data_IF_921074115892
#
_entry.id   IF_921074115892
#
_cell.length_a   1.000
_cell.length_b   1.000
_cell.length_c   1.000
_cell.angle_alpha   90.00
_cell.angle_beta   90.00
_cell.angle_gamma   90.00
#
_symmetry.space_group_name_H-M   'P 1'
#
loop_
_entity.id
_entity.type
_entity.pdbx_description
1 polymer ?
#
# COMPACT_ATOMS: atom_id res chain seq x y z
N UNK A 1 -9.58 -23.68 9.39
CA UNK A 1 -8.31 -22.65 9.10
C UNK A 1 -9.19 -21.16 8.88
N UNK A 2 -8.95 -20.42 9.93
CA UNK A 2 -9.89 -19.30 10.08
C UNK A 2 -9.63 -18.08 8.75
N UNK A 3 -10.72 -17.90 7.68
CA UNK A 3 -10.68 -17.05 6.80
C UNK A 3 -9.64 -15.67 7.53
N UNK A 4 -8.54 -15.49 6.90
CA UNK A 4 -7.49 -14.28 7.26
C UNK A 4 -8.28 -13.22 6.93
N UNK A 5 -8.86 -12.31 7.09
CA UNK A 5 -9.24 -11.58 6.83
C UNK A 5 -9.25 -10.46 5.53
N UNK A 6 -10.08 -10.74 4.64
CA UNK A 6 -10.51 -9.39 3.44
C UNK A 6 -10.90 -8.61 4.17
N UNK A 7 -10.70 -7.28 3.32
CA UNK A 7 -11.26 -6.18 4.00
C UNK A 7 -11.33 -5.56 2.63
N UNK A 8 -12.51 -5.11 2.18
CA UNK A 8 -12.56 -4.75 0.85
C UNK A 8 -12.92 -3.20 0.83
N UNK A 9 -11.32 -2.17 0.47
CA UNK A 9 -11.44 -1.20 0.35
C UNK A 9 -12.31 -0.19 -1.14
N UNK A 10 -12.46 -0.69 -1.59
CA UNK A 10 -13.20 -0.43 -2.67
C UNK A 10 -14.30 0.64 -2.31
N UNK A 11 -14.19 1.65 -2.85
CA UNK A 11 -15.70 2.82 -3.05
C UNK A 11 -15.77 3.50 -1.40
N UNK A 12 -14.56 2.90 -0.37
CA UNK A 12 -14.73 3.68 1.01
C UNK A 12 -14.06 5.03 0.66
N UNK A 13 -14.28 6.07 1.68
CA UNK A 13 -14.21 7.36 2.21
C UNK A 13 -13.20 7.10 3.32
N UNK A 14 -12.45 8.08 3.13
CA UNK A 14 -10.97 8.18 4.43
C UNK A 14 -10.86 9.56 4.39
N UNK A 15 -10.85 10.16 5.68
CA UNK A 15 -9.60 11.24 6.01
C UNK A 15 -8.67 11.26 6.07
N UNK A 16 -7.81 11.55 5.73
CA UNK A 16 -6.09 11.48 5.56
C UNK A 16 -5.33 12.62 5.02
N UNK A 17 -4.77 13.04 6.63
CA UNK A 17 -3.83 14.28 6.27
C UNK A 17 -4.75 15.65 6.05
N UNK A 18 -6.29 15.41 6.61
CA UNK A 18 -7.09 16.46 6.19
C UNK A 18 -7.53 15.97 4.88
N UNK A 19 -7.35 15.42 4.11
CA UNK A 19 -7.90 15.17 2.69
C UNK A 19 -9.21 14.54 3.04
N UNK A 20 -10.29 14.62 1.96
CA UNK A 20 -11.28 13.04 1.97
C UNK A 20 -10.87 13.16 0.63
N UNK A 21 -10.20 11.47 0.53
CA UNK A 21 -9.85 10.49 -0.37
C UNK A 21 -11.20 9.71 -0.60
N UNK A 22 -11.60 8.81 -1.72
CA UNK A 22 -12.40 8.11 -1.91
C UNK A 22 -11.90 7.31 -2.98
N UNK A 23 -11.44 5.85 -2.54
CA UNK A 23 -10.86 5.03 -2.99
C UNK A 23 -11.72 4.14 -4.57
N UNK A 24 -11.14 4.39 -4.96
CA UNK A 24 -12.04 4.00 -6.74
C UNK A 24 -11.79 2.54 -6.84
N UNK A 25 -10.57 1.96 -6.79
CA UNK A 25 -10.33 0.26 -7.15
C UNK A 25 -9.09 0.25 -5.99
N UNK A 26 -9.46 -1.34 -5.17
CA UNK A 26 -8.38 -2.17 -4.93
C UNK A 26 -7.22 -2.62 -5.63
N UNK A 27 -6.02 -2.32 -6.09
CA UNK A 27 -4.94 -3.24 -6.83
C UNK A 27 -4.69 -4.28 -6.48
N UNK A 28 -3.99 -4.25 -4.99
CA UNK A 28 -3.34 -5.67 -4.52
C UNK A 28 -3.69 -5.36 -2.81
N UNK A 29 -3.73 -6.95 -2.66
CA UNK A 29 -3.18 -7.10 -1.18
C UNK A 29 -2.64 -8.70 -0.85
N UNK A 30 -1.92 -8.58 -0.15
CA UNK A 30 -0.69 -9.15 0.49
C UNK A 30 -0.36 -9.19 2.20
N UNK A 31 -0.86 -10.43 2.52
CA UNK A 31 -0.39 -11.08 4.05
C UNK A 31 0.91 -10.66 4.05
N UNK A 32 1.19 -10.20 5.52
CA UNK A 32 2.38 -10.28 5.64
C UNK A 32 2.13 -10.76 7.33
N UNK A 33 2.82 -12.20 7.08
CA UNK A 33 2.41 -13.11 8.33
C UNK A 33 3.31 -13.17 9.33
N UNK A 34 4.83 -12.94 8.95
CA UNK A 34 5.69 -12.12 10.02
C UNK A 34 5.28 -11.16 10.51
N UNK A 35 4.90 -10.29 10.45
CA UNK A 35 4.16 -9.20 10.62
C UNK A 35 2.84 -8.88 11.73
N UNK A 36 2.16 -9.94 11.29
CA UNK A 36 0.46 -9.89 11.21
C UNK A 36 -0.19 -8.67 10.38
N UNK A 37 0.17 -8.14 9.47
CA UNK A 37 -0.09 -6.93 8.73
C UNK A 37 -1.09 -7.32 7.09
N UNK A 38 -1.60 -6.69 7.00
CA UNK A 38 -2.44 -6.62 5.73
C UNK A 38 -1.42 -5.56 4.97
N UNK A 39 -0.81 -5.52 3.76
CA UNK A 39 -1.03 -4.37 2.57
C UNK A 39 -1.37 -4.52 1.78
N UNK A 40 -2.21 -3.09 1.45
CA UNK A 40 -2.77 -2.98 0.26
C UNK A 40 -2.81 -1.95 -1.03
N UNK A 41 -3.07 -1.98 -1.71
CA UNK A 41 -2.41 -1.15 -2.74
C UNK A 41 -3.52 -0.50 -3.59
N UNK A 42 -4.13 0.99 -3.58
CA UNK A 42 -4.98 1.17 -4.03
C UNK A 42 -5.32 2.68 -5.48
N UNK A 43 -6.02 2.97 -5.60
CA UNK A 43 -6.60 3.96 -6.34
C UNK A 43 -7.32 5.09 -5.72
N UNK A 44 -7.14 6.10 -6.14
CA UNK A 44 -8.34 6.58 -5.33
C UNK A 44 -8.02 8.45 -5.99
N UNK A 45 -9.25 8.90 -5.29
CA UNK A 45 -9.04 10.47 -5.99
C UNK A 45 -9.26 11.41 -4.13
N UNK A 46 -8.73 12.50 -4.51
CA UNK A 46 -9.25 13.45 -3.53
C UNK A 46 -10.75 14.36 -3.74
N UNK A 47 -11.64 14.05 -3.28
CA UNK A 47 -13.28 14.32 -3.45
C UNK A 47 -13.40 15.79 -3.44
N UNK A 48 -12.66 16.34 -2.98
CA UNK A 48 -12.69 17.79 -3.23
C UNK A 48 -11.66 18.69 -4.38
N UNK A 49 -10.75 18.03 -4.13
CA UNK A 49 -9.97 18.61 -5.98
C UNK A 49 -9.95 17.75 -6.95
N UNK A 50 -10.34 16.14 -7.12
CA UNK A 50 -10.80 15.56 -8.47
C UNK A 50 -9.08 15.13 -8.34
N UNK A 51 -8.19 15.31 -7.57
CA UNK A 51 -6.51 14.54 -7.67
C UNK A 51 -6.88 13.31 -7.90
N UNK A 52 -6.64 12.39 -8.96
CA UNK A 52 -5.84 10.80 -8.46
C UNK A 52 -4.64 10.70 -7.75
N UNK A 53 -4.87 9.67 -6.76
CA UNK A 53 -3.83 9.42 -6.14
C UNK A 53 -3.57 7.53 -6.19
N UNK A 54 -2.56 7.43 -5.41
CA UNK A 54 -2.25 6.25 -5.02
C UNK A 54 -2.28 6.14 -3.64
N UNK A 55 -2.99 5.17 -3.06
CA UNK A 55 -2.52 4.88 -1.57
C UNK A 55 -2.24 3.47 -1.24
N UNK A 56 -1.27 3.38 -0.73
CA UNK A 56 -0.43 1.83 0.29
C UNK A 56 -1.13 1.86 2.03
N UNK A 57 -2.24 1.29 1.85
CA UNK A 57 -2.93 1.15 2.97
C UNK A 57 -2.25 -0.04 3.93
N UNK A 58 -1.58 -0.20 5.29
CA UNK A 58 -1.25 -1.62 5.85
C UNK A 58 -1.98 -0.86 7.22
N UNK A 59 -2.60 -2.01 7.75
CA UNK A 59 -3.52 -2.53 8.66
C UNK A 59 -3.00 -3.65 9.72
N UNK A 60 -2.68 -3.49 11.25
CA UNK A 60 -2.71 -4.49 12.08
C UNK A 60 -3.81 -5.69 11.60
N UNK A 61 -3.36 -6.68 11.77
CA UNK A 61 -4.11 -7.64 12.26
C UNK A 61 -4.14 -8.13 13.35
N UNK A 62 -5.49 -8.98 14.20
CA UNK A 62 -5.41 -9.43 15.74
C UNK A 62 -3.82 -10.75 15.68
N UNK A 63 -2.88 -10.09 16.64
CA UNK A 63 -1.83 -10.64 16.26
C UNK A 63 -1.81 -12.69 17.31
N UNK A 64 -3.16 -12.23 17.98
CA UNK A 64 -3.91 -14.00 18.46
C UNK A 64 -3.75 -14.68 17.55
N UNK A 65 -4.29 -14.22 16.37
CA UNK A 65 -4.10 -15.48 15.19
C UNK A 65 -2.67 -15.68 14.63
N UNK A 66 -1.69 -15.28 15.10
CA UNK A 66 -0.40 -15.61 14.65
C UNK A 66 0.61 -16.17 15.84
N UNK A 67 1.91 -17.21 15.78
CA UNK A 67 2.35 -17.87 16.87
C UNK A 67 3.69 -16.75 16.82
N UNK A 68 3.37 -15.36 17.41
CA UNK A 68 4.51 -14.98 17.84
C UNK A 68 4.81 -14.77 19.37
N UNK A 69 6.87 -15.09 19.48
CA UNK A 69 6.86 -15.07 20.33
C UNK A 69 7.17 -13.64 21.34
N UNK A 70 7.18 -12.82 20.86
CA UNK A 70 7.01 -11.64 21.03
C UNK A 70 6.27 -10.86 20.09
N UNK A 71 5.00 -10.32 20.63
CA UNK A 71 4.28 -9.66 19.93
C UNK A 71 4.01 -8.07 20.06
N UNK A 72 5.22 -7.98 20.92
CA UNK A 72 5.34 -6.35 21.41
C UNK A 72 6.61 -5.48 20.13
N UNK A 73 7.66 -7.12 19.90
CA UNK A 73 9.14 -6.63 19.01
C UNK A 73 7.98 -6.79 17.67
N UNK A 74 7.47 -7.19 17.58
CA UNK A 74 6.32 -7.70 15.85
C UNK A 74 5.89 -6.64 15.79
N UNK A 75 5.19 -5.57 16.48
CA UNK A 75 4.53 -4.15 16.90
C UNK A 75 5.58 -3.25 16.36
N UNK A 76 6.93 -3.17 16.82
CA UNK A 76 7.68 -2.02 16.40
C UNK A 76 8.26 -2.65 15.10
N UNK A 77 8.33 -3.53 14.76
CA UNK A 77 9.36 -4.37 13.52
C UNK A 77 7.90 -3.60 12.31
N UNK A 78 7.01 -3.87 12.54
CA UNK A 78 5.92 -3.28 11.64
C UNK A 78 5.97 -1.89 11.13
N UNK A 79 6.04 -0.93 12.23
CA UNK A 79 6.28 0.44 12.76
C UNK A 79 7.28 0.45 11.63
N UNK A 80 8.44 -0.17 12.05
CA UNK A 80 9.99 0.29 11.19
C UNK A 80 9.64 0.23 9.84
N UNK A 81 9.08 -1.20 9.56
CA UNK A 81 8.43 -1.89 7.72
C UNK A 81 7.86 -0.79 7.26
N UNK A 82 7.25 -0.37 7.90
CA UNK A 82 6.43 1.15 7.46
C UNK A 82 6.87 2.39 7.01
N UNK A 83 7.94 3.10 7.96
CA UNK A 83 8.70 3.93 7.77
C UNK A 83 9.56 3.94 6.52
N UNK A 84 10.04 2.24 6.60
CA UNK A 84 11.36 2.26 5.52
C UNK A 84 10.59 2.51 4.34
N UNK A 85 9.14 2.04 4.33
CA UNK A 85 8.17 1.89 2.81
C UNK A 85 8.12 3.32 2.74
N UNK A 86 7.88 4.51 3.48
CA UNK A 86 7.88 5.54 3.25
C UNK A 86 9.31 6.41 2.87
N UNK A 87 9.91 6.29 2.98
CA UNK A 87 11.74 6.03 2.83
C UNK A 87 11.91 5.77 1.38
N UNK A 88 11.44 4.69 0.89
CA UNK A 88 11.81 4.05 -0.27
C UNK A 88 10.81 4.39 -1.29
N UNK A 89 9.55 5.03 -0.85
CA UNK A 89 8.79 5.63 -2.48
C UNK A 89 9.00 7.04 -2.16
N UNK A 90 9.77 7.73 -0.93
CA UNK A 90 10.17 9.36 -1.08
C UNK A 90 11.17 9.52 -2.51
N UNK A 91 12.47 8.39 -1.90
CA UNK A 91 13.74 8.30 -2.98
C UNK A 91 13.52 7.63 -4.22
N UNK A 92 12.59 6.52 -4.18
CA UNK A 92 12.30 6.38 -5.74
C UNK A 92 11.70 7.38 -6.37
N UNK A 93 10.31 8.15 -5.88
CA UNK A 93 9.53 8.79 -6.42
C UNK A 93 10.42 10.01 -7.06
N UNK A 94 11.64 10.60 -5.96
CA UNK A 94 12.45 11.78 -5.96
C UNK A 94 13.46 12.05 -7.07
N UNK A 95 13.97 9.96 -7.92
CA UNK A 95 14.84 9.74 -8.61
C UNK A 95 13.37 9.89 -9.94
N UNK A 96 12.63 9.81 -9.81
CA UNK A 96 11.55 10.31 -10.82
C UNK A 96 11.35 8.35 -11.52
N UNK A 97 11.40 7.86 -10.78
CA UNK A 97 11.44 5.98 -10.96
C UNK A 97 10.37 5.59 -10.40
N UNK A 98 9.01 6.34 -9.91
CA UNK A 98 8.31 5.82 -8.27
C UNK A 98 6.87 6.72 -8.42
N UNK A 99 6.36 6.91 -8.04
CA UNK A 99 5.14 7.61 -7.55
C UNK A 99 5.37 8.40 -6.70
N UNK A 100 5.27 10.03 -7.37
CA UNK A 100 5.42 11.01 -6.35
C UNK A 100 5.21 11.17 -4.41
N UNK A 101 5.71 10.89 -3.68
CA UNK A 101 5.47 10.85 -2.28
C UNK A 101 4.64 12.73 -2.07
N UNK A 102 3.45 12.33 -1.40
CA UNK A 102 2.76 13.57 -0.92
C UNK A 102 2.69 13.57 0.77
N UNK A 103 2.42 12.52 1.52
CA UNK A 103 2.19 12.25 2.84
C UNK A 103 2.14 11.11 3.26
N UNK A 104 2.58 10.99 4.77
CA UNK A 104 2.12 9.79 5.25
C UNK A 104 1.37 9.78 6.38
N UNK A 105 0.61 9.05 7.00
CA UNK A 105 -0.23 9.06 8.40
C UNK A 105 -0.05 7.50 9.10
N UNK A 106 -0.72 7.80 10.22
CA UNK A 106 -1.28 6.36 10.89
C UNK A 106 -2.56 6.57 12.06
N UNK A 107 -3.14 5.73 11.63
CA UNK A 107 -4.29 6.16 12.73
C UNK A 107 -4.94 4.72 13.64
N UNK A 108 -5.93 4.74 14.60
CA UNK A 108 -6.59 3.96 15.28
C UNK A 108 -7.49 3.03 14.31
N UNK A 109 -7.50 1.73 14.09
CA UNK A 109 -8.60 0.96 13.48
C UNK A 109 -9.96 1.13 14.59
N UNK A 110 -11.02 1.69 13.73
CA UNK A 110 -12.48 1.51 13.67
C UNK A 110 -12.78 0.07 14.29
N UNK A 111 -14.44 0.23 15.06
CA UNK A 111 -15.34 -0.76 15.07
C UNK A 111 -15.59 -1.96 14.11
N UNK A 112 -15.29 -1.71 12.54
CA UNK A 112 -15.60 -2.44 11.53
C UNK A 112 -14.00 -3.32 11.14
N UNK A 113 -13.49 -3.09 11.63
CA UNK A 113 -11.70 -3.39 11.02
C UNK A 113 -11.36 -4.52 11.78
N UNK A 114 -10.46 -5.32 11.36
CA UNK A 114 -10.04 -6.90 11.64
C UNK A 114 -9.57 -6.78 12.99
N UNK A 115 -9.04 -5.55 13.52
CA UNK A 115 -8.25 -5.46 15.15
C UNK A 115 -8.74 -4.28 15.44
N UNK A 116 -9.85 -4.30 16.37
CA UNK A 116 -10.26 -3.12 17.06
C UNK A 116 -9.06 -2.15 17.76
N UNK A 117 -9.05 -0.84 17.71
CA UNK A 117 -8.06 -0.85 18.29
C UNK A 117 -6.24 -0.71 17.95
N UNK A 118 -6.15 -1.70 16.92
CA UNK A 118 -4.92 -1.70 16.55
C UNK A 118 -4.74 -0.58 15.20
N UNK A 119 -3.40 -0.17 14.68
CA UNK A 119 -2.90 0.62 14.01
C UNK A 119 -2.80 0.39 12.13
N UNK A 120 -3.66 1.07 11.57
CA UNK A 120 -3.61 1.30 9.99
C UNK A 120 -2.58 1.93 9.69
N UNK A 121 -1.81 2.36 8.87
CA UNK A 121 -0.93 3.26 8.09
C UNK A 121 -0.96 3.57 6.56
N UNK A 122 -0.91 4.98 6.53
CA UNK A 122 -1.06 5.32 5.04
C UNK A 122 0.05 6.10 4.23
N UNK A 123 0.05 5.46 3.50
CA UNK A 123 1.23 6.25 2.23
C UNK A 123 0.25 6.75 0.86
N UNK A 124 0.62 8.09 1.43
CA UNK A 124 -0.05 8.95 -0.24
C UNK A 124 0.87 9.37 -0.91
N UNK A 125 0.19 9.38 -2.24
CA UNK A 125 1.67 9.14 -3.02
C UNK A 125 0.90 9.62 -4.96
N UNK A 126 1.09 10.74 -5.33
CA UNK A 126 0.70 10.57 -6.99
C UNK A 126 0.59 9.48 -7.70
N UNK A 127 -0.41 9.63 -8.48
CA UNK A 127 -1.06 8.70 -9.56
C UNK A 127 0.06 7.88 -10.72
N UNK A 128 0.07 7.01 -10.70
CA UNK A 128 0.98 6.70 -11.80
C UNK A 128 0.53 5.50 -12.76
N UNK A 129 0.68 6.38 -13.89
CA UNK A 129 -0.32 5.74 -15.20
C UNK A 129 0.69 4.26 -15.43
N UNK A 130 -0.35 3.34 -16.00
CA UNK A 130 0.52 1.82 -15.99
C UNK A 130 -0.75 0.83 -15.77
N UNK A 131 -0.24 -0.21 -16.40
CA UNK A 131 -1.81 -1.65 -16.25
C UNK A 131 -0.69 -2.68 -15.54
N UNK A 132 -0.66 -3.77 -14.92
CA UNK A 132 0.01 -5.00 -14.51
C UNK A 132 0.31 -5.29 -15.42
N UNK A 133 1.59 -5.33 -15.27
CA UNK A 133 2.79 -6.16 -16.56
C UNK A 133 2.54 -7.76 -16.47
N UNK A 134 2.26 -8.28 -15.40
CA UNK A 134 1.93 -9.61 -15.45
C UNK A 134 0.87 -9.99 -15.98
N UNK A 135 -0.36 -9.00 -15.89
CA UNK A 135 -1.57 -8.97 -17.10
C UNK A 135 -1.18 -9.01 -18.09
N UNK A 136 -0.39 -8.24 -18.70
CA UNK A 136 -0.52 -7.92 -20.11
C UNK A 136 0.74 -8.47 -20.79
N UNK A 137 1.51 -9.16 -20.48
CA UNK A 137 3.08 -10.02 -20.43
C UNK A 137 2.68 -10.95 -21.77
N UNK A 138 1.70 -11.41 -22.06
CA UNK A 138 1.73 -11.75 -23.27
C UNK A 138 1.12 -11.04 -24.36
N UNK A 139 0.59 -9.96 -23.98
CA UNK A 139 0.16 -9.08 -25.38
C UNK A 139 1.24 -8.63 -25.74
N UNK A 140 2.25 -8.05 -24.80
CA UNK A 140 3.72 -7.45 -24.99
C UNK A 140 4.25 -7.83 -26.54
N UNK A 141 4.70 -6.85 -27.37
CA UNK A 141 5.82 -7.16 -28.26
C UNK A 141 7.54 -7.73 -27.43
N UNK A 142 8.08 -8.00 -28.24
CA UNK A 142 9.43 -8.37 -27.78
C UNK A 142 10.71 -6.81 -27.69
N UNK A 143 10.11 -6.15 -28.46
CA UNK A 143 10.50 -4.34 -28.31
C UNK A 143 10.16 -3.88 -26.87
N UNK A 144 8.63 -3.73 -26.60
CA UNK A 144 8.15 -3.43 -25.35
C UNK A 144 8.44 -4.29 -24.15
N UNK A 145 8.88 -5.54 -24.10
CA UNK A 145 9.80 -6.49 -23.20
C UNK A 145 10.77 -5.61 -22.54
N UNK A 146 11.82 -5.97 -24.05
CA UNK A 146 12.86 -4.94 -23.82
C UNK A 146 13.08 -3.64 -23.10
N UNK A 147 12.13 -2.49 -23.35
CA UNK A 147 12.06 -1.24 -23.10
C UNK A 147 11.78 -1.83 -21.93
N UNK A 148 10.73 -2.20 -21.27
CA UNK A 148 10.12 -2.38 -19.80
C UNK A 148 11.89 -3.18 -19.15
N UNK A 149 12.39 -3.71 -19.47
CA UNK A 149 13.79 -4.26 -18.66
C UNK A 149 14.53 -3.35 -18.38
N UNK A 150 14.53 -2.64 -19.83
CA UNK A 150 15.64 -1.28 -19.42
C UNK A 150 15.11 -0.60 -18.80
N UNK A 151 14.26 -0.24 -18.39
CA UNK A 151 13.32 0.83 -16.88
C UNK A 151 13.95 0.20 -15.78
N UNK A 152 13.35 -1.20 -15.84
CA UNK A 152 13.22 -1.72 -14.44
C UNK A 152 15.35 -1.72 -14.26
N UNK A 153 16.45 -1.90 -14.76
CA UNK A 153 17.64 -1.79 -14.45
C UNK A 153 18.22 -0.78 -14.32
N UNK A 154 17.57 0.21 -15.01
CA UNK A 154 17.55 1.96 -14.42
C UNK A 154 17.23 2.27 -13.05
N UNK A 155 16.41 1.80 -12.74
CA UNK A 155 15.51 1.50 -11.25
C UNK A 155 16.44 1.32 -10.56
N UNK A 156 16.71 -0.22 -10.63
CA UNK A 156 17.50 -1.50 -9.84
C UNK A 156 19.17 -0.91 -9.66
N UNK A 157 19.64 -0.25 -10.41
CA UNK A 157 20.91 0.32 -10.75
C UNK A 157 21.42 1.67 -9.67
#
# INVERSE_FOLDING_TARGET
MSAIWNYDWTGKSLLITQRRVKIDEQLSEVLDDRLGLRHILTRAHDTNTGERLMLTIQYELNPDEFDFENPEEIKEMAKLHWLHGVDTVDIVGSLGHGPKYHAHTRQTQGCGMPYRGGRIYFIIMGDVPGEDVDELLDELSVTQLASIRKQLAFILE
#
